data_IF_571840698517
#
_entry.id   IF_571840698517
#
_cell.length_a   1.000
_cell.length_b   1.000
_cell.length_c   1.000
_cell.angle_alpha   90.00
_cell.angle_beta   90.00
_cell.angle_gamma   90.00
#
_symmetry.space_group_name_H-M   'P 1'
#
loop_
_entity.id
_entity.type
_entity.pdbx_description
1 polymer ?
#
# COMPACT_ATOMS: atom_id res chain seq x y z
N UNK A 1 -9.85 -28.22 7.41
CA UNK A 1 -9.73 -27.28 9.35
C UNK A 1 -11.03 -28.46 10.36
N UNK A 2 -9.91 -28.65 10.94
CA UNK A 2 -10.94 -29.00 12.45
C UNK A 2 -12.33 -28.50 12.81
N UNK A 3 -13.34 -29.23 12.76
CA UNK A 3 -14.58 -29.30 13.27
C UNK A 3 -14.80 -28.71 14.94
N UNK A 4 -14.28 -27.41 14.99
CA UNK A 4 -14.67 -26.67 16.73
C UNK A 4 -15.92 -26.79 17.10
N UNK A 5 -15.93 -28.15 18.18
CA UNK A 5 -17.29 -28.27 18.76
C UNK A 5 -17.63 -26.52 19.17
N UNK A 6 -18.75 -26.37 19.59
CA UNK A 6 -19.12 -24.93 20.68
C UNK A 6 -19.02 -25.46 22.35
N UNK A 7 -18.04 -24.73 22.94
CA UNK A 7 -17.66 -24.45 24.09
C UNK A 7 -18.89 -24.22 25.00
N UNK A 8 -19.65 -25.23 25.60
CA UNK A 8 -20.55 -24.60 26.59
C UNK A 8 -20.84 -24.73 27.74
N UNK A 9 -20.94 -23.31 28.09
CA UNK A 9 -20.47 -22.78 28.99
C UNK A 9 -22.05 -22.97 30.25
N UNK A 10 -21.58 -24.27 31.31
CA UNK A 10 -22.10 -24.65 32.34
C UNK A 10 -22.39 -23.69 33.58
N UNK A 11 -21.69 -23.25 34.22
CA UNK A 11 -21.84 -21.98 35.25
C UNK A 11 -21.19 -20.44 34.63
N UNK A 12 -21.75 -19.83 34.31
CA UNK A 12 -21.63 -18.38 33.89
C UNK A 12 -21.19 -18.05 34.96
N UNK A 13 -21.75 -17.50 36.27
CA UNK A 13 -21.08 -17.06 37.25
C UNK A 13 -19.82 -17.29 38.15
N UNK A 14 -18.97 -18.65 37.86
CA UNK A 14 -17.71 -18.99 37.91
C UNK A 14 -16.38 -18.91 36.93
N UNK A 15 -17.45 -18.49 35.77
CA UNK A 15 -16.61 -18.93 34.18
C UNK A 15 -16.08 -20.19 34.61
N UNK A 16 -17.36 -21.53 34.77
CA UNK A 16 -16.87 -22.93 34.08
C UNK A 16 -17.11 -22.89 32.80
N UNK A 17 -16.17 -23.75 31.69
CA UNK A 17 -16.74 -23.64 30.71
C UNK A 17 -16.36 -25.46 30.29
N UNK A 18 -17.11 -26.10 29.21
CA UNK A 18 -16.77 -27.67 29.54
C UNK A 18 -16.48 -27.78 27.77
N UNK A 19 -15.24 -28.07 27.95
CA UNK A 19 -14.64 -28.95 26.33
C UNK A 19 -15.06 -30.01 26.17
N UNK A 20 -16.07 -30.22 25.14
CA UNK A 20 -16.32 -31.66 24.27
C UNK A 20 -15.90 -32.45 24.00
N UNK A 21 -14.51 -31.95 23.70
CA UNK A 21 -13.31 -33.11 23.68
C UNK A 21 -12.61 -33.60 24.21
N UNK A 22 -12.62 -32.90 25.63
CA UNK A 22 -11.47 -33.29 26.40
C UNK A 22 -12.29 -33.75 27.86
N UNK A 23 -13.85 -33.75 27.67
CA UNK A 23 -14.36 -33.67 28.97
C UNK A 23 -14.11 -33.21 30.12
N UNK A 24 -13.17 -32.11 30.33
CA UNK A 24 -13.08 -31.34 31.35
C UNK A 24 -13.35 -30.41 31.51
N UNK A 25 -13.51 -30.36 32.67
CA UNK A 25 -14.41 -28.88 33.09
C UNK A 25 -13.27 -27.75 33.53
N UNK A 26 -12.64 -26.74 32.57
CA UNK A 26 -11.93 -25.88 33.06
C UNK A 26 -12.83 -24.31 32.93
N UNK A 27 -11.55 -23.46 33.98
CA UNK A 27 -11.84 -22.08 33.69
C UNK A 27 -11.94 -21.57 32.44
N UNK A 28 -13.23 -21.25 32.18
CA UNK A 28 -13.31 -20.68 30.44
C UNK A 28 -12.44 -19.34 30.86
N UNK A 29 -11.62 -19.44 29.85
CA UNK A 29 -11.48 -18.50 29.11
C UNK A 29 -12.42 -17.50 29.22
N UNK A 30 -12.49 -15.80 30.21
CA UNK A 30 -13.45 -15.68 30.73
C UNK A 30 -14.58 -15.01 29.12
N UNK A 31 -15.51 -14.59 29.42
CA UNK A 31 -17.19 -13.88 28.64
C UNK A 31 -16.15 -13.00 27.62
N UNK A 32 -15.34 -12.83 27.31
CA UNK A 32 -14.84 -11.95 26.71
C UNK A 32 -13.68 -12.07 24.99
N UNK A 33 -13.92 -13.68 25.18
CA UNK A 33 -12.44 -14.05 23.74
C UNK A 33 -13.21 -13.56 22.63
N UNK A 34 -13.27 -12.51 21.94
CA UNK A 34 -13.94 -12.36 20.52
C UNK A 34 -13.05 -12.94 19.79
N UNK A 35 -13.42 -14.16 18.77
CA UNK A 35 -12.45 -14.47 17.96
C UNK A 35 -12.78 -13.67 16.77
N UNK A 36 -11.94 -12.80 16.61
CA UNK A 36 -11.83 -11.89 16.01
C UNK A 36 -11.16 -12.23 14.60
N UNK A 37 -11.79 -12.77 13.39
CA UNK A 37 -11.24 -13.13 12.27
C UNK A 37 -10.46 -12.03 11.88
N UNK A 38 -8.58 -12.40 10.86
CA UNK A 38 -7.64 -11.48 10.50
C UNK A 38 -7.72 -11.31 9.34
N UNK A 39 -9.05 -12.32 8.46
CA UNK A 39 -8.67 -12.42 6.78
C UNK A 39 -8.58 -10.96 6.58
N UNK A 40 -9.41 -10.25 6.81
CA UNK A 40 -10.02 -8.82 5.94
C UNK A 40 -8.51 -7.60 6.53
N UNK A 41 -8.00 -7.87 7.67
CA UNK A 41 -6.61 -7.04 8.01
C UNK A 41 -5.60 -7.82 7.17
N UNK A 42 -5.86 -9.47 7.01
CA UNK A 42 -4.50 -9.69 5.72
C UNK A 42 -4.54 -9.72 4.67
N UNK A 43 -5.88 -9.22 4.10
CA UNK A 43 -6.50 -8.21 2.76
C UNK A 43 -5.54 -7.14 2.49
N UNK A 44 -5.61 -6.53 3.60
CA UNK A 44 -5.05 -5.00 3.35
C UNK A 44 -3.59 -4.61 3.49
N UNK A 45 -3.09 -5.52 4.29
CA UNK A 45 -1.16 -6.10 4.61
C UNK A 45 -1.09 -6.53 3.14
N UNK A 46 -1.56 -7.09 2.33
CA UNK A 46 -1.11 -8.03 1.12
C UNK A 46 -1.33 -6.71 0.30
N UNK A 47 -2.32 -6.04 0.45
CA UNK A 47 -2.29 -4.61 -0.83
C UNK A 47 -1.05 -3.62 -0.45
N UNK A 48 -0.66 -3.80 0.87
CA UNK A 48 0.58 -2.95 1.14
C UNK A 48 2.06 -3.46 0.67
N UNK A 49 1.65 -4.75 0.85
CA UNK A 49 2.96 -5.36 0.26
C UNK A 49 3.47 -5.16 -1.21
N UNK A 50 2.32 -5.50 -1.71
CA UNK A 50 2.07 -4.95 -3.65
C UNK A 50 2.52 -3.63 -3.45
N UNK A 51 1.82 -2.68 -2.96
CA UNK A 51 2.55 -1.30 -3.55
C UNK A 51 3.86 -1.13 -2.79
N UNK A 52 4.50 -1.37 -1.81
CA UNK A 52 5.84 -1.34 -1.55
C UNK A 52 6.91 -2.46 -2.40
N UNK A 53 6.43 -3.29 -3.29
CA UNK A 53 7.05 -4.09 -4.48
C UNK A 53 7.14 -3.06 -5.70
N UNK A 54 6.10 -2.47 -5.58
CA UNK A 54 5.97 -1.79 -6.78
C UNK A 54 6.42 -0.87 -6.71
N UNK A 55 6.89 -0.03 -5.64
CA UNK A 55 7.01 1.37 -5.50
C UNK A 55 8.86 1.34 -5.54
N UNK A 56 9.33 -0.39 -5.07
CA UNK A 56 10.46 -1.23 -5.79
C UNK A 56 11.16 -1.34 -7.17
N UNK A 57 10.02 -1.50 -7.45
CA UNK A 57 10.29 -1.83 -8.88
C UNK A 57 10.41 -0.24 -9.39
N UNK A 58 9.46 0.24 -9.08
CA UNK A 58 9.24 1.36 -9.76
C UNK A 58 10.89 2.84 -10.05
N UNK A 59 11.70 2.17 -8.74
CA UNK A 59 13.19 2.47 -9.13
C UNK A 59 14.43 1.92 -10.36
N UNK A 60 13.59 0.73 -11.58
CA UNK A 60 13.66 0.15 -12.35
C UNK A 60 13.11 1.04 -13.51
N UNK A 61 13.50 1.79 -14.20
CA UNK A 61 13.08 2.53 -15.23
C UNK A 61 12.35 1.61 -16.55
N UNK A 62 12.90 0.27 -16.50
CA UNK A 62 12.35 -0.69 -17.66
C UNK A 62 11.31 -1.52 -17.07
N UNK A 63 10.80 -1.04 -15.82
CA UNK A 63 9.74 -1.79 -15.33
C UNK A 63 8.17 -1.21 -15.76
N UNK A 64 7.27 -2.33 -15.83
CA UNK A 64 5.87 -1.40 -15.98
C UNK A 64 5.26 -1.74 -14.82
N UNK A 65 4.27 -0.81 -14.82
CA UNK A 65 3.40 -0.29 -13.66
C UNK A 65 2.56 -1.46 -13.36
N UNK A 66 2.18 -1.94 -12.16
CA UNK A 66 1.50 -3.13 -11.82
C UNK A 66 0.02 -3.07 -12.29
N UNK A 67 -0.37 -3.97 -12.97
CA UNK A 67 -1.87 -3.31 -13.76
C UNK A 67 -2.00 -3.05 -14.93
N UNK A 68 -0.81 -2.73 -15.49
CA UNK A 68 -0.39 -2.07 -16.94
C UNK A 68 -0.59 -2.77 -17.81
N UNK A 69 -0.96 -3.01 -19.46
CA UNK A 69 -1.45 -3.84 -20.35
C UNK A 69 -0.25 -4.42 -20.59
N UNK A 70 0.55 -5.97 -21.43
CA UNK A 70 1.25 -6.16 -21.70
C UNK A 70 2.13 -5.18 -22.69
N UNK A 71 3.82 -5.56 -22.84
CA UNK A 71 4.29 -4.58 -23.79
C UNK A 71 4.14 -2.55 -23.58
N UNK A 72 4.35 -2.26 -21.83
CA UNK A 72 4.15 -0.92 -21.25
C UNK A 72 5.81 -1.03 -20.51
N UNK A 73 6.98 -2.00 -20.94
CA UNK A 73 7.91 -2.13 -20.52
C UNK A 73 8.86 -0.53 -20.76
N UNK A 74 9.37 0.14 -19.71
CA UNK A 74 9.41 1.43 -20.22
C UNK A 74 9.11 2.78 -20.36
N UNK A 75 7.60 2.44 -19.57
CA UNK A 75 7.15 3.30 -19.40
C UNK A 75 7.53 4.69 -18.65
N UNK A 76 8.20 4.41 -17.56
CA UNK A 76 9.08 5.62 -16.54
C UNK A 76 10.22 6.14 -17.33
N UNK A 77 10.90 5.43 -18.39
CA UNK A 77 11.87 6.13 -18.80
C UNK A 77 10.86 7.28 -19.90
N UNK A 78 10.12 7.22 -20.95
CA UNK A 78 8.87 7.55 -21.22
C UNK A 78 8.46 8.73 -20.62
N UNK A 79 7.44 8.81 -19.61
CA UNK A 79 7.28 9.79 -18.99
C UNK A 79 8.63 10.58 -18.64
N UNK A 80 9.36 10.46 -17.57
CA UNK A 80 10.73 10.77 -17.00
C UNK A 80 11.41 11.57 -18.25
N UNK A 81 11.20 11.54 -19.32
CA UNK A 81 11.86 11.96 -20.42
C UNK A 81 10.68 13.32 -20.86
N UNK A 82 9.66 13.05 -21.11
CA UNK A 82 8.67 14.19 -21.44
C UNK A 82 8.34 15.09 -20.11
N UNK A 83 8.22 14.63 -19.21
CA UNK A 83 8.04 15.39 -17.89
C UNK A 83 9.77 16.47 -17.74
N UNK A 84 10.89 15.68 -17.93
CA UNK A 84 11.49 16.63 -18.20
C UNK A 84 12.04 17.76 -18.87
N UNK A 85 11.48 17.45 -20.46
CA UNK A 85 11.54 18.52 -21.74
C UNK A 85 10.41 19.46 -21.17
N UNK A 86 8.94 18.98 -20.51
CA UNK A 86 8.34 20.55 -20.37
C UNK A 86 8.90 21.54 -18.78
N UNK A 87 9.28 20.51 -18.00
CA UNK A 87 9.62 21.50 -17.73
C UNK A 87 10.90 22.35 -17.28
N UNK A 88 11.89 21.88 -18.40
CA UNK A 88 13.23 22.44 -18.91
C UNK A 88 12.58 23.68 -19.65
N UNK A 89 11.49 23.42 -20.75
CA UNK A 89 10.76 24.41 -21.51
C UNK A 89 9.88 24.82 -20.90
N UNK A 90 9.16 25.58 -19.61
CA UNK A 90 8.44 26.17 -18.63
C UNK A 90 9.92 27.04 -17.92
N UNK A 91 11.17 26.54 -17.48
CA UNK A 91 12.00 27.20 -16.92
C UNK A 91 13.01 27.74 -17.66
N UNK A 92 13.09 27.27 -18.75
CA UNK A 92 13.71 28.25 -20.05
C UNK A 92 12.90 29.50 -20.17
N UNK A 93 11.53 29.40 -20.65
CA UNK A 93 10.73 30.21 -20.85
C UNK A 93 11.00 31.22 -19.75
N UNK A 94 10.46 30.73 -18.33
CA UNK A 94 10.57 31.80 -17.39
C UNK A 94 12.02 32.51 -17.33
N UNK A 95 13.11 31.49 -17.52
CA UNK A 95 14.28 32.56 -17.42
C UNK A 95 14.38 33.69 -18.66
N UNK A 96 14.06 33.63 -19.71
CA UNK A 96 14.29 34.37 -20.73
C UNK A 96 13.25 35.30 -20.70
N UNK A 97 12.06 35.44 -20.33
CA UNK A 97 11.32 36.29 -20.25
C UNK A 97 11.71 37.50 -18.45
N UNK A 98 12.59 36.67 -17.89
CA UNK A 98 13.04 37.66 -16.59
C UNK A 98 14.43 38.22 -17.10
N UNK A 99 15.31 37.47 -18.26
CA UNK A 99 16.30 38.62 -18.90
C UNK A 99 16.37 39.33 -19.83
N UNK A 100 15.28 39.62 -20.50
CA UNK A 100 14.38 40.31 -21.78
C UNK A 100 14.68 41.83 -21.21
N UNK A 101 13.68 42.27 -19.76
CA UNK A 101 14.77 43.88 -19.23
C UNK A 101 16.19 43.78 -19.16
N UNK A 102 16.82 43.21 -18.89
CA UNK A 102 18.25 43.15 -18.51
C UNK A 102 18.50 43.55 -20.11
N UNK A 103 18.42 42.74 -20.91
CA UNK A 103 19.33 42.23 -21.76
C UNK A 103 19.05 43.90 -22.87
N UNK A 104 18.01 43.74 -23.08
CA UNK A 104 17.30 45.51 -23.42
C UNK A 104 17.94 46.84 -22.26
N UNK A 105 18.09 46.68 -21.13
CA UNK A 105 18.62 47.82 -20.71
C UNK A 105 20.37 47.61 -20.70
N UNK A 106 21.23 45.97 -21.19
CA UNK A 106 22.17 46.22 -21.49
C UNK A 106 22.12 46.56 -23.31
N UNK A 107 21.50 47.20 -24.12
CA UNK A 107 21.42 47.20 -25.41
C UNK A 107 22.08 46.08 -26.17
N UNK A 108 21.99 45.01 -25.96
CA UNK A 108 22.45 43.86 -26.51
C UNK A 108 21.01 43.53 -27.76
N UNK A 109 19.73 43.71 -27.25
CA UNK A 109 18.57 43.64 -27.65
C UNK A 109 17.68 45.24 -27.91
#
# INVERSE_FOLDING_TARGET
>A
MAQMLPMVQVVPEMNFAYDPVSGVIGSSLGSGVVLLSMDEVNEQVAKVELAADELMASLDPYTSPVGSYPGREGSYVTAGLLTNIVYGFLLASFIIFAALPILQAMGVL
#
